data_IF_892344223339
#
_entry.id   IF_892344223339
#
_cell.length_a   1.000
_cell.length_b   1.000
_cell.length_c   1.000
_cell.angle_alpha   90.00
_cell.angle_beta   90.00
_cell.angle_gamma   90.00
#
_symmetry.space_group_name_H-M   'P 1'
#
loop_
_entity.id
_entity.type
_entity.pdbx_description
1 polymer ?
#
# COMPACT_ATOMS: atom_id res chain seq x y z
N UNK A 1 -1.06 -0.31 18.82
CA UNK A 1 -1.01 0.24 17.98
C UNK A 1 -0.36 -0.36 16.93
N UNK A 2 -0.57 -1.16 15.71
CA UNK A 2 0.07 -1.41 14.63
C UNK A 2 0.04 -0.62 13.33
N UNK A 3 1.23 -0.62 13.16
CA UNK A 3 1.53 0.02 12.06
C UNK A 3 2.11 -0.86 10.75
N UNK A 4 1.42 -0.11 9.86
CA UNK A 4 2.01 -1.25 8.52
C UNK A 4 2.47 -0.67 7.00
N UNK A 5 3.18 -0.81 6.71
CA UNK A 5 3.46 0.02 5.40
C UNK A 5 3.04 -0.94 4.43
N UNK A 6 2.66 0.14 3.04
CA UNK A 6 2.67 -1.09 1.89
C UNK A 6 3.11 -0.21 0.85
N UNK A 7 3.09 -0.89 -0.32
CA UNK A 7 4.59 -0.69 -1.41
C UNK A 7 3.64 -1.26 -1.94
N UNK A 8 3.49 -0.24 -3.83
CA UNK A 8 3.42 -0.71 -4.61
C UNK A 8 4.26 -0.32 -6.10
N UNK A 9 4.74 -0.88 -6.86
CA UNK A 9 5.48 -0.07 -7.76
C UNK A 9 4.49 -0.92 -9.34
N UNK A 10 3.61 -2.30 -9.41
CA UNK A 10 3.80 -2.78 -10.93
C UNK A 10 2.03 -2.17 -10.94
N UNK A 11 1.75 -2.11 -12.07
CA UNK A 11 0.79 -2.16 -12.69
C UNK A 11 0.32 -3.93 -12.81
N UNK A 12 -1.43 -4.01 -12.27
CA UNK A 12 -1.28 -4.89 -12.37
C UNK A 12 -3.47 -4.88 -13.14
N UNK A 13 -3.60 -6.57 -13.88
CA UNK A 13 -4.92 -6.43 -14.59
C UNK A 13 -5.95 -5.96 -13.61
N UNK A 14 -6.11 -5.71 -12.47
CA UNK A 14 -7.12 -5.18 -11.62
C UNK A 14 -7.09 -3.18 -11.33
N UNK A 15 -5.42 -3.04 -11.80
CA UNK A 15 -5.23 -1.21 -11.56
C UNK A 15 -3.73 -1.43 -11.86
N UNK A 16 -3.35 0.26 -11.15
CA UNK A 16 -2.42 0.67 -11.46
C UNK A 16 -2.14 0.91 -9.95
N UNK A 17 -0.57 1.19 -9.44
CA UNK A 17 -0.55 1.01 -8.44
C UNK A 17 -1.27 1.64 -7.11
N UNK A 18 -1.61 2.62 -7.56
CA UNK A 18 -2.61 3.14 -6.54
C UNK A 18 -3.89 2.28 -6.03
N UNK A 19 -4.51 2.11 -7.24
CA UNK A 19 -5.41 0.54 -6.85
C UNK A 19 -5.09 -0.12 -5.93
N UNK A 20 -3.64 -0.50 -6.51
CA UNK A 20 -3.48 -2.15 -5.76
C UNK A 20 -3.55 -1.83 -4.13
N UNK A 21 -3.19 -0.65 -4.30
CA UNK A 21 -2.63 -0.10 -2.19
C UNK A 21 -4.37 -0.33 -1.76
N UNK A 22 -4.79 0.23 -2.67
CA UNK A 22 -7.08 0.62 -2.14
C UNK A 22 -7.07 -0.81 -2.05
N UNK A 23 -7.21 -1.92 -2.76
CA UNK A 23 -7.37 -2.78 -2.90
C UNK A 23 -6.57 -4.27 -1.86
N UNK A 24 -5.43 -3.87 -1.82
CA UNK A 24 -4.83 -4.32 -0.36
C UNK A 24 -5.47 -4.10 1.23
N UNK A 25 -5.35 -2.57 1.14
CA UNK A 25 -6.38 -2.20 2.60
C UNK A 25 -7.74 -2.58 2.40
N UNK A 26 -8.28 -3.02 0.95
CA UNK A 26 -10.18 -3.37 1.45
C UNK A 26 -9.62 -4.97 1.69
N UNK A 27 -8.63 -5.63 1.18
CA UNK A 27 -8.78 -6.67 1.89
C UNK A 27 -8.58 -7.04 2.87
N UNK A 28 -7.49 -6.20 3.91
CA UNK A 28 -7.20 -6.50 5.42
C UNK A 28 -8.54 -5.86 6.07
N UNK A 29 -9.51 -4.92 5.42
CA UNK A 29 -10.27 -4.99 6.21
C UNK A 29 -11.39 -6.37 6.16
N UNK A 30 -11.33 -6.57 5.46
CA UNK A 30 -12.35 -7.91 5.45
C UNK A 30 -11.52 -9.24 6.05
N UNK A 31 -10.93 -8.77 6.14
CA UNK A 31 -10.01 -10.20 7.11
C UNK A 31 -10.44 -9.53 9.17
N UNK A 32 -10.94 -8.34 9.04
CA UNK A 32 -11.16 -7.38 10.54
C UNK A 32 -9.81 -6.70 10.98
N UNK A 33 -9.19 -6.35 9.85
CA UNK A 33 -7.77 -5.62 10.24
C UNK A 33 -8.35 -4.34 9.64
N UNK A 34 -8.78 -3.21 10.53
CA UNK A 34 -9.32 -1.55 10.56
C UNK A 34 -8.35 -0.68 10.35
N UNK A 35 -8.68 -0.32 9.12
CA UNK A 35 -7.53 1.22 9.02
C UNK A 35 -8.04 1.93 9.96
N UNK A 36 -7.41 2.67 11.05
CA UNK A 36 -8.12 3.76 11.45
C UNK A 36 -7.37 5.09 10.69
N UNK A 37 -5.92 5.34 10.40
CA UNK A 37 -5.50 6.53 10.19
C UNK A 37 -4.44 5.96 8.40
N UNK A 38 -4.50 6.99 7.80
CA UNK A 38 -3.68 6.32 7.00
C UNK A 38 -2.88 7.81 6.04
N UNK A 39 -1.62 7.45 6.24
CA UNK A 39 -0.60 9.03 5.27
C UNK A 39 -0.81 9.15 3.86
N UNK A 40 -0.62 10.19 3.75
CA UNK A 40 -0.13 10.69 2.04
C UNK A 40 -0.12 9.46 1.42
N UNK A 41 0.18 9.28 0.05
CA UNK A 41 0.91 8.71 -0.93
C UNK A 41 2.43 9.19 -1.04
N UNK A 42 3.28 8.36 -1.05
CA UNK A 42 4.98 9.21 -1.29
C UNK A 42 5.63 7.88 -2.47
N UNK A 43 5.80 8.34 -3.13
CA UNK A 43 7.12 7.58 -4.19
C UNK A 43 8.82 7.27 -3.23
N UNK A 44 8.93 6.29 -3.63
CA UNK A 44 10.37 5.53 -3.47
C UNK A 44 11.46 5.11 -4.52
N UNK A 45 12.40 5.03 -4.78
CA UNK A 45 13.09 4.41 -6.10
C UNK A 45 13.48 2.76 -5.56
N UNK A 46 12.72 2.19 -6.67
CA UNK A 46 13.20 0.29 -7.11
C UNK A 46 14.78 0.58 -7.08
N UNK A 47 15.38 -0.66 -6.07
CA UNK A 47 16.10 -1.03 -6.27
C UNK A 47 16.90 -2.37 -6.65
N UNK A 48 17.27 -3.27 -7.40
CA UNK A 48 18.94 -2.04 -7.77
C UNK A 48 18.90 -1.46 -8.82
N UNK A 49 17.34 -1.40 -9.51
CA UNK A 49 17.31 -1.09 -11.25
C UNK A 49 16.34 0.86 -10.96
N UNK A 50 17.27 1.72 -11.43
CA UNK A 50 16.55 3.15 -11.45
C UNK A 50 15.52 2.96 -12.20
N UNK A 51 15.36 2.56 -13.43
CA UNK A 51 14.85 2.30 -14.61
C UNK A 51 13.35 1.95 -13.96
N UNK A 52 13.40 1.25 -13.17
CA UNK A 52 12.15 0.00 -12.86
C UNK A 52 10.88 1.64 -12.78
N UNK A 53 9.78 1.03 -12.46
CA UNK A 53 8.90 2.37 -11.88
C UNK A 53 9.28 2.42 -10.64
N UNK A 54 8.59 3.74 -9.97
CA UNK A 54 8.72 3.99 -8.61
C UNK A 54 7.88 3.29 -7.94
N UNK A 55 8.31 3.03 -6.19
CA UNK A 55 7.16 2.62 -5.57
C UNK A 55 6.28 3.46 -5.21
N UNK A 56 4.93 3.72 -5.08
CA UNK A 56 4.22 4.03 -4.66
C UNK A 56 3.92 3.41 -2.94
N UNK A 57 4.07 4.36 -1.85
CA UNK A 57 3.78 3.77 -1.00
C UNK A 57 3.16 4.63 0.30
N UNK A 58 2.20 4.06 1.24
CA UNK A 58 1.53 4.57 2.40
C UNK A 58 1.67 3.92 3.65
N UNK A 59 1.59 4.72 4.98
CA UNK A 59 1.65 4.00 5.86
C UNK A 59 0.60 4.07 6.29
N UNK A 60 -0.07 2.81 7.03
CA UNK A 60 -1.80 3.08 7.67
C UNK A 60 -1.18 2.50 9.39
N UNK A 61 -2.39 3.15 10.19
CA UNK A 61 -1.98 2.23 11.40
C UNK A 61 -3.66 1.62 11.65
N UNK A 62 -3.63 0.77 11.89
CA UNK A 62 -4.67 -0.68 12.18
C UNK A 62 -4.94 -0.90 13.38
N UNK A 63 -6.20 -1.40 13.98
CA UNK A 63 -6.41 -2.10 14.98
C UNK A 63 -7.15 -3.98 14.46
N UNK A 64 -6.88 -4.81 15.02
CA UNK A 64 -7.29 -5.67 14.52
C UNK A 64 -8.67 -6.43 16.00
N UNK A 65 -9.96 -6.96 15.02
CA UNK A 65 -10.62 -7.28 15.87
C UNK A 65 -10.78 -8.77 16.86
#
# INVERSE_FOLDING_TARGET
MIILGIGSNLNSNFGNRFSNIDLAISYLNVYGIKTLKMSSYYESVSYPNKNDPKFINVIISVETS
#
